data_IF_495383262739
#
_entry.id   IF_495383262739
#
_cell.length_a   1.000
_cell.length_b   1.000
_cell.length_c   1.000
_cell.angle_alpha   90.00
_cell.angle_beta   90.00
_cell.angle_gamma   90.00
#
_symmetry.space_group_name_H-M   'P 1'
#
loop_
_entity.id
_entity.type
_entity.pdbx_description
1 polymer ?
#
# COMPACT_ATOMS: atom_id res chain seq x y z
N UNK A 1 -7.19 -12.04 -35.49
CA UNK A 1 -5.92 -11.33 -35.95
C UNK A 1 -5.02 -10.80 -34.01
N UNK A 2 -4.17 -11.60 -33.60
CA UNK A 2 -3.65 -11.39 -32.15
C UNK A 2 -3.05 -9.81 -32.18
N UNK A 3 -3.78 -9.12 -31.23
CA UNK A 3 -2.85 -7.65 -30.47
C UNK A 3 -1.91 -7.84 -30.65
N UNK A 4 -0.87 -5.87 -30.54
CA UNK A 4 0.13 -5.68 -30.80
C UNK A 4 0.40 -6.49 -29.74
N UNK A 5 0.18 -6.13 -28.26
CA UNK A 5 0.51 -6.77 -27.12
C UNK A 5 0.98 -8.50 -27.11
N UNK A 6 -0.20 -8.99 -27.70
CA UNK A 6 -0.22 -10.67 -27.54
C UNK A 6 1.58 -11.07 -28.70
N UNK A 7 1.83 -9.71 -29.56
CA UNK A 7 2.41 -10.27 -30.72
C UNK A 7 4.05 -10.16 -29.56
N UNK A 8 3.81 -8.54 -29.34
CA UNK A 8 5.35 -8.80 -28.24
C UNK A 8 5.70 -9.39 -27.10
N UNK A 9 4.81 -10.22 -26.70
CA UNK A 9 4.60 -10.99 -25.85
C UNK A 9 5.29 -12.74 -26.07
N UNK A 10 4.30 -12.32 -27.39
CA UNK A 10 5.27 -14.25 -28.01
C UNK A 10 6.80 -13.64 -28.26
N UNK A 11 7.08 -12.47 -28.82
CA UNK A 11 8.19 -12.32 -29.48
C UNK A 11 9.58 -11.85 -27.83
N UNK A 12 8.86 -11.69 -26.82
CA UNK A 12 10.10 -11.50 -26.20
C UNK A 12 9.37 -12.91 -25.22
N UNK A 13 9.09 -13.98 -25.28
CA UNK A 13 8.96 -15.34 -24.36
C UNK A 13 9.45 -15.94 -25.32
N UNK A 14 9.85 -16.04 -26.86
CA UNK A 14 9.99 -17.18 -27.50
C UNK A 14 11.88 -16.88 -27.43
N UNK A 15 11.95 -15.14 -27.41
CA UNK A 15 13.27 -14.89 -27.70
C UNK A 15 14.04 -14.89 -25.97
N UNK A 16 13.30 -15.45 -25.06
CA UNK A 16 13.65 -15.24 -23.43
C UNK A 16 14.46 -13.92 -22.83
N UNK A 17 13.73 -12.90 -23.39
CA UNK A 17 13.77 -11.87 -23.15
C UNK A 17 14.21 -10.69 -22.12
N UNK A 18 12.88 -11.58 -21.43
CA UNK A 18 12.34 -11.18 -19.97
C UNK A 18 13.44 -10.16 -19.14
N UNK A 19 14.57 -10.96 -18.97
CA UNK A 19 15.79 -10.69 -17.80
C UNK A 19 16.06 -8.90 -18.74
N UNK A 20 16.36 -8.76 -19.90
CA UNK A 20 17.01 -7.66 -20.43
C UNK A 20 16.09 -6.25 -20.58
N UNK A 21 14.59 -6.67 -20.57
CA UNK A 21 13.47 -5.74 -20.84
C UNK A 21 13.39 -5.32 -19.42
N UNK A 22 13.59 -5.98 -18.65
CA UNK A 22 13.37 -5.71 -16.94
C UNK A 22 14.62 -4.66 -16.67
N UNK A 23 15.26 -5.26 -16.98
CA UNK A 23 16.24 -4.07 -16.77
C UNK A 23 16.09 -2.78 -17.69
N UNK A 24 16.00 -2.85 -19.02
CA UNK A 24 15.88 -1.62 -19.62
C UNK A 24 14.68 -0.64 -18.72
N UNK A 25 13.38 -0.89 -18.17
CA UNK A 25 12.26 -0.38 -17.58
C UNK A 25 12.74 0.11 -16.52
N UNK A 26 13.73 -0.17 -15.92
CA UNK A 26 14.69 -0.20 -14.56
C UNK A 26 15.55 1.23 -14.76
N UNK A 27 16.51 0.75 -16.23
CA UNK A 27 16.75 2.17 -15.97
C UNK A 27 16.34 3.66 -16.94
N UNK A 28 15.19 3.60 -17.50
CA UNK A 28 14.66 4.38 -17.85
C UNK A 28 13.86 4.74 -16.87
N UNK A 29 13.13 4.07 -15.49
CA UNK A 29 12.87 4.83 -14.57
C UNK A 29 13.21 5.89 -13.87
N UNK A 30 12.10 6.87 -13.86
CA UNK A 30 12.43 7.95 -12.83
C UNK A 30 13.19 8.11 -11.68
N UNK A 31 14.01 8.39 -11.52
CA UNK A 31 14.40 9.16 -9.79
C UNK A 31 14.08 10.25 -9.30
N UNK A 32 13.48 10.47 -8.15
CA UNK A 32 12.97 11.38 -7.56
C UNK A 32 12.91 11.44 -6.35
N UNK A 33 13.28 13.09 -5.76
CA UNK A 33 13.51 12.87 -4.11
C UNK A 33 12.90 12.32 -3.37
N UNK A 34 13.11 12.00 -2.37
CA UNK A 34 12.31 11.07 -1.50
C UNK A 34 13.10 11.66 -0.16
N UNK A 35 13.56 12.58 0.26
CA UNK A 35 14.28 13.17 1.58
C UNK A 35 13.25 13.20 2.32
N UNK A 36 12.00 13.64 2.83
CA UNK A 36 11.18 13.41 4.01
C UNK A 36 11.14 12.17 4.85
N UNK A 37 11.10 10.73 3.58
CA UNK A 37 10.90 9.63 4.20
C UNK A 37 12.52 9.07 5.10
N UNK A 38 13.62 10.11 4.50
CA UNK A 38 14.79 9.92 5.19
C UNK A 38 14.92 10.53 6.44
N UNK A 39 14.26 11.39 6.98
CA UNK A 39 14.42 11.97 7.73
C UNK A 39 14.91 11.37 9.33
N UNK A 40 15.76 11.35 10.30
CA UNK A 40 15.94 10.25 11.68
C UNK A 40 14.33 9.78 12.17
N UNK A 41 13.39 10.73 11.98
CA UNK A 41 12.10 10.54 12.81
C UNK A 41 11.07 9.47 12.11
N UNK A 42 11.19 9.77 10.97
CA UNK A 42 10.85 9.03 10.04
C UNK A 42 10.93 7.09 10.06
N UNK A 43 12.30 7.04 10.08
CA UNK A 43 13.21 5.79 9.68
C UNK A 43 12.05 4.68 10.59
N UNK A 44 11.85 4.35 11.85
CA UNK A 44 10.37 3.63 12.43
C UNK A 44 9.04 3.67 11.54
N UNK A 45 8.93 4.39 10.68
CA UNK A 45 7.72 4.49 9.60
C UNK A 45 7.90 3.93 8.64
N UNK A 46 9.30 3.32 8.16
CA UNK A 46 9.12 2.67 7.16
C UNK A 46 10.01 0.88 7.30
N UNK A 47 9.29 0.28 6.29
CA UNK A 47 9.46 -0.92 6.73
C UNK A 47 10.87 -1.75 6.26
N UNK A 48 10.97 -0.85 5.09
CA UNK A 48 12.50 -1.39 4.38
C UNK A 48 13.27 0.19 3.92
N UNK A 49 14.64 -0.25 3.95
CA UNK A 49 15.51 1.32 3.91
C UNK A 49 15.55 1.96 2.51
N UNK A 50 15.31 0.77 1.45
CA UNK A 50 15.09 0.95 0.13
C UNK A 50 14.23 1.27 -0.74
N UNK A 51 13.21 1.29 -0.02
CA UNK A 51 11.36 1.52 -0.65
C UNK A 51 11.23 2.85 0.51
N UNK A 52 10.94 3.75 -0.45
CA UNK A 52 10.55 5.08 0.11
C UNK A 52 9.65 6.02 -0.97
N UNK A 53 8.42 6.40 -0.67
CA UNK A 53 7.73 7.40 -1.45
C UNK A 53 8.42 8.81 -1.65
N UNK A 54 8.35 9.01 -3.10
CA UNK A 54 8.65 10.46 -3.31
C UNK A 54 7.73 11.70 -2.49
N UNK A 55 8.85 12.35 -2.56
CA UNK A 55 8.39 13.75 -2.28
C UNK A 55 7.15 14.68 -2.93
N UNK A 56 7.06 14.48 -3.98
CA UNK A 56 5.96 15.42 -4.78
C UNK A 56 4.87 14.08 -5.05
N UNK A 57 4.88 12.62 -4.46
CA UNK A 57 3.72 11.99 -4.66
C UNK A 57 3.19 11.19 -3.62
N UNK A 58 3.87 11.74 -2.38
CA UNK A 58 3.63 11.07 -0.92
C UNK A 58 2.23 11.43 -0.21
N UNK A 59 1.25 10.49 0.41
CA UNK A 59 0.44 10.88 1.15
C UNK A 59 1.23 11.65 2.35
N UNK A 60 0.20 12.88 2.56
CA UNK A 60 0.42 13.45 4.06
C UNK A 60 -0.59 13.33 4.83
N UNK A 61 -0.50 12.80 6.26
CA UNK A 61 -1.50 12.91 6.81
C UNK A 61 -1.97 14.35 7.61
N UNK A 62 -3.27 14.38 7.74
CA UNK A 62 -3.41 15.57 8.34
C UNK A 62 -3.85 15.61 9.82
N UNK A 63 -3.55 16.93 10.69
CA UNK A 63 -3.98 16.49 12.05
C UNK A 63 -3.04 15.66 12.96
N UNK A 64 -2.17 15.38 12.50
CA UNK A 64 -0.56 15.11 13.22
C UNK A 64 0.31 15.45 13.18
N UNK A 65 1.26 15.59 14.55
CA UNK A 65 2.70 15.68 14.48
C UNK A 65 3.32 15.41 13.74
N UNK A 66 3.54 14.70 12.93
CA UNK A 66 4.44 14.22 12.07
C UNK A 66 3.15 13.45 10.43
N UNK A 67 3.42 14.39 9.79
CA UNK A 67 2.47 13.69 8.07
C UNK A 67 3.19 13.02 7.43
N UNK A 68 4.06 12.56 7.91
CA UNK A 68 4.66 10.90 7.15
C UNK A 68 3.88 9.66 7.47
N UNK A 69 3.84 9.08 6.13
CA UNK A 69 3.67 7.87 6.10
C UNK A 69 3.73 7.05 4.74
N UNK A 70 4.72 5.89 4.66
CA UNK A 70 5.06 5.53 3.78
C UNK A 70 3.79 4.93 2.68
N UNK A 71 3.36 5.93 1.80
CA UNK A 71 2.27 5.99 1.15
C UNK A 71 2.59 6.70 -0.31
N UNK A 72 2.84 6.29 -1.26
CA UNK A 72 2.28 7.08 -2.78
C UNK A 72 0.66 7.46 -3.48
N UNK A 73 0.30 8.70 -3.77
CA UNK A 73 -0.66 8.57 -4.70
C UNK A 73 -0.29 8.22 -6.49
N UNK A 74 -0.78 7.96 -6.71
CA UNK A 74 -0.35 7.05 -8.46
C UNK A 74 -1.70 7.45 -8.56
N UNK A 75 -2.01 8.70 -9.92
CA UNK A 75 -2.82 9.12 -10.76
C UNK A 75 -2.21 8.98 -11.60
N UNK A 76 -3.62 7.80 -12.61
CA UNK A 76 -3.65 7.60 -13.98
C UNK A 76 -3.95 8.22 -14.96
N UNK A 77 -3.94 9.68 -15.65
CA UNK A 77 -4.78 10.66 -16.17
C UNK A 77 -5.48 9.97 -17.26
N UNK A 78 -5.03 9.37 -18.12
CA UNK A 78 -5.40 8.59 -18.81
C UNK A 78 -6.62 7.60 -18.91
N UNK A 79 -6.34 7.11 -17.62
CA UNK A 79 -7.04 5.95 -16.99
C UNK A 79 -8.09 6.69 -16.09
N UNK A 80 -8.21 7.92 -16.22
CA UNK A 80 -8.69 8.81 -15.23
C UNK A 80 -9.34 7.58 -13.68
N UNK A 81 -8.13 7.53 -13.17
CA UNK A 81 -8.23 6.61 -12.50
C UNK A 81 -6.34 6.87 -11.50
N UNK A 82 -6.97 7.06 -10.32
CA UNK A 82 -5.94 7.18 -9.02
C UNK A 82 -5.71 6.48 -8.06
N UNK A 83 -4.91 6.04 -7.65
CA UNK A 83 -4.56 5.01 -6.48
C UNK A 83 -3.53 5.16 -5.54
N UNK A 84 -3.63 4.55 -4.57
CA UNK A 84 -2.54 4.73 -2.88
C UNK A 84 -2.14 3.56 -3.03
N UNK A 85 -0.54 3.58 -3.36
CA UNK A 85 0.24 2.10 -3.25
C UNK A 85 1.00 2.81 -2.29
N UNK A 86 0.89 1.85 -0.66
CA UNK A 86 1.13 1.38 0.74
C UNK A 86 1.60 0.49 0.81
N UNK A 87 3.07 0.29 1.94
CA UNK A 87 3.73 -0.51 2.26
C UNK A 87 2.64 -1.29 3.51
N UNK A 88 2.96 -2.66 3.69
CA UNK A 88 2.01 -3.34 4.58
C UNK A 88 1.93 -2.95 6.38
N UNK A 89 1.37 -2.34 6.79
CA UNK A 89 1.81 -1.15 7.94
C UNK A 89 2.77 -2.01 9.12
N UNK A 90 3.21 -1.06 9.56
CA UNK A 90 4.24 -1.47 10.92
C UNK A 90 3.23 -1.50 12.44
N UNK A 91 3.69 -2.79 13.10
CA UNK A 91 3.00 -2.47 14.58
C UNK A 91 2.48 -0.95 14.96
N UNK A 92 3.28 -0.06 15.07
CA UNK A 92 3.73 1.49 15.03
C UNK A 92 2.67 2.48 14.05
N UNK A 93 2.29 1.62 12.98
CA UNK A 93 1.66 2.70 11.96
C UNK A 93 0.60 2.16 11.02
N UNK A 94 -0.12 1.09 12.13
CA UNK A 94 -1.77 0.84 11.49
C UNK A 94 -2.58 1.70 12.30
N UNK A 95 -2.70 2.59 13.39
CA UNK A 95 -3.24 4.16 13.05
C UNK A 95 -3.13 4.84 12.34
N UNK A 96 -2.30 4.96 11.88
CA UNK A 96 -1.47 6.10 10.67
C UNK A 96 -2.20 5.37 9.40
N UNK A 97 -2.47 4.61 9.41
CA UNK A 97 -3.04 3.44 8.04
C UNK A 97 -4.33 4.11 8.00
N UNK A 98 -4.88 3.81 8.99
CA UNK A 98 -6.56 3.86 8.98
C UNK A 98 -6.79 5.40 9.37
N UNK A 99 -5.99 6.33 9.55
CA UNK A 99 -6.03 7.75 9.24
C UNK A 99 -6.31 8.24 7.86
N UNK A 100 -5.21 7.74 7.27
CA UNK A 100 -4.80 8.15 5.92
C UNK A 100 -6.56 7.42 5.09
N UNK A 101 -6.66 6.00 5.13
CA UNK A 101 -8.37 5.89 4.44
C UNK A 101 -9.00 6.66 4.87
N UNK A 102 -9.27 7.14 6.08
CA UNK A 102 -10.37 7.79 6.97
C UNK A 102 -10.39 9.31 5.52
N UNK A 103 -9.19 9.87 5.40
CA UNK A 103 -8.81 11.51 5.39
C UNK A 103 -8.82 11.43 3.84
N UNK A 104 -8.54 10.09 3.07
CA UNK A 104 -8.74 10.25 1.33
C UNK A 104 -9.76 9.26 1.04
N UNK A 105 -10.88 8.96 1.78
CA UNK A 105 -12.03 8.92 2.09
C UNK A 105 -11.92 7.72 0.84
N UNK A 106 -11.03 6.75 0.82
CA UNK A 106 -10.65 5.48 0.19
C UNK A 106 -11.96 4.30 1.01
N UNK A 107 -12.75 3.86 -0.35
CA UNK A 107 -13.53 2.45 -0.27
C UNK A 107 -13.26 1.56 0.13
N UNK A 108 -12.02 0.99 -0.20
CA UNK A 108 -11.40 -0.36 -0.74
C UNK A 108 -10.08 -0.43 -0.18
N UNK A 109 -9.29 -1.42 0.30
CA UNK A 109 -8.25 -1.54 0.41
C UNK A 109 -8.22 -3.24 -0.53
N UNK A 110 -6.73 -2.99 -0.72
CA UNK A 110 -6.97 -4.47 -1.35
C UNK A 110 -5.10 -4.48 -0.62
N UNK A 111 -4.92 -5.67 -0.14
CA UNK A 111 -3.93 -6.49 0.41
C UNK A 111 -3.82 -7.70 -0.25
N UNK A 112 -2.27 -7.70 -1.09
CA UNK A 112 -1.46 -8.70 -2.10
C UNK A 112 -0.58 -9.86 -1.47
N UNK A 113 -0.53 -9.56 0.04
CA UNK A 113 0.23 -10.23 0.56
C UNK A 113 0.01 -11.21 2.20
N UNK A 114 0.30 -11.73 2.36
CA UNK A 114 0.27 -12.61 3.91
C UNK A 114 0.69 -12.06 5.33
N UNK A 115 0.22 -11.87 6.10
CA UNK A 115 0.97 -11.12 7.27
C UNK A 115 2.23 -11.82 7.77
N UNK A 116 2.32 -13.33 7.62
CA UNK A 116 3.30 -14.15 7.64
C UNK A 116 3.77 -14.78 5.81
N UNK A 117 4.70 -14.73 5.57
CA UNK A 117 5.04 -15.14 4.07
C UNK A 117 6.98 -15.52 4.45
N UNK A 118 7.48 -17.19 4.87
CA UNK A 118 8.35 -17.73 4.29
C UNK A 118 8.61 -17.28 5.89
N UNK A 119 8.45 -17.64 7.36
CA UNK A 119 8.52 -17.42 8.25
C UNK A 119 8.49 -16.26 9.15
N UNK A 120 8.34 -14.96 7.87
CA UNK A 120 8.80 -13.88 8.09
C UNK A 120 7.59 -12.76 8.48
N UNK A 121 7.32 -12.04 8.95
CA UNK A 121 6.22 -11.06 9.27
C UNK A 121 6.51 -9.75 8.30
N UNK A 122 5.35 -9.79 7.05
CA UNK A 122 5.55 -9.02 6.25
C UNK A 122 4.45 -7.83 6.03
N UNK A 123 3.34 -8.01 6.93
CA UNK A 123 2.66 -7.41 7.03
C UNK A 123 1.83 -6.66 9.19
N UNK A 124 1.71 -5.77 9.62
CA UNK A 124 1.10 -6.04 10.60
C UNK A 124 -0.31 -6.22 10.89
N UNK A 125 -0.84 -7.48 11.83
CA UNK A 125 -2.09 -7.29 11.67
C UNK A 125 -2.89 -6.03 11.98
N UNK A 126 -3.44 -5.73 11.04
CA UNK A 126 -4.36 -4.18 11.18
C UNK A 126 -5.27 -4.07 11.08
N UNK A 127 -6.04 -5.20 10.89
CA UNK A 127 -8.07 -4.82 10.71
C UNK A 127 -7.90 -6.09 11.91
N UNK A 128 -9.50 -6.13 12.31
CA UNK A 128 -10.02 -7.25 13.56
C UNK A 128 -10.18 -8.72 12.35
N UNK A 129 -9.68 -9.64 13.25
CA UNK A 129 -10.02 -11.34 12.26
C UNK A 129 -11.19 -12.06 13.55
N UNK A 130 -11.14 -11.47 14.82
CA UNK A 130 -13.03 -11.73 15.06
C UNK A 130 -13.64 -10.97 15.91
N UNK A 131 -14.63 -11.10 16.45
CA UNK A 131 -15.88 -10.12 16.86
C UNK A 131 -15.15 -9.40 17.61
N UNK A 132 -13.78 -8.91 17.99
CA UNK A 132 -13.05 -7.87 18.71
C UNK A 132 -13.24 -6.36 17.72
N UNK A 133 -13.19 -5.11 18.36
CA UNK A 133 -12.75 -3.91 17.99
C UNK A 133 -11.46 -3.67 18.39
N UNK A 134 -11.07 -3.36 16.65
CA UNK A 134 -9.40 -2.67 17.09
C UNK A 134 -9.36 -1.19 17.58
N UNK A 135 -8.96 -0.64 18.30
CA UNK A 135 -9.41 0.95 18.82
C UNK A 135 -7.41 1.61 18.44
N UNK A 136 -7.52 2.08 17.53
CA UNK A 136 -6.52 2.78 17.08
C UNK A 136 -6.77 4.53 17.89
N UNK A 137 -6.41 4.56 19.63
CA UNK A 137 -6.83 5.99 20.09
C UNK A 137 -5.52 7.19 19.94
N UNK A 138 -4.23 6.62 18.93
CA UNK A 138 -3.56 7.59 18.88
C UNK A 138 -4.17 8.52 17.67
N UNK A 139 -4.99 7.82 16.72
CA UNK A 139 -5.94 8.92 15.99
C UNK A 139 -7.58 8.63 16.02
N UNK A 140 -7.88 8.24 16.99
CA UNK A 140 -9.27 8.22 17.70
C UNK A 140 -9.67 7.62 16.28
N UNK A 141 -9.61 6.20 16.01
CA UNK A 141 -9.99 5.44 15.35
C UNK A 141 -10.62 4.18 15.85
N UNK A 142 -11.85 3.97 15.33
CA UNK A 142 -12.06 2.27 15.88
C UNK A 142 -12.35 1.51 14.37
N UNK A 143 -11.82 0.13 13.98
CA UNK A 143 -12.72 -0.75 12.83
C UNK A 143 -12.75 -1.64 13.76
N UNK A 144 -13.98 -2.33 13.03
CA UNK A 144 -15.00 -3.48 13.42
C UNK A 144 -14.85 -4.05 12.54
N UNK A 145 -14.83 -5.89 12.23
CA UNK A 145 -15.00 -6.64 11.30
C UNK A 145 -16.78 -6.68 11.57
N UNK A 146 -17.55 -6.42 10.18
CA UNK A 146 -18.56 -7.04 10.12
C UNK A 146 -18.75 -7.71 9.50
N UNK A 147 -18.20 -8.17 8.28
CA UNK A 147 -18.71 -9.80 7.76
C UNK A 147 -17.18 -10.30 7.12
N UNK A 148 -17.06 -11.54 6.98
CA UNK A 148 -16.06 -11.96 5.78
C UNK A 148 -16.63 -12.80 5.34
N UNK A 149 -16.14 -12.86 3.81
CA UNK A 149 -16.33 -14.10 2.78
C UNK A 149 -15.28 -15.11 2.03
N UNK A 150 -14.90 -15.67 2.52
CA UNK A 150 -13.89 -16.72 2.42
C UNK A 150 -14.16 -17.39 1.03
N UNK A 151 -13.32 -17.20 -0.06
CA UNK A 151 -13.00 -17.53 -1.74
C UNK A 151 -12.04 -18.72 -1.57
N UNK A 152 -11.61 -19.22 -2.56
CA UNK A 152 -10.58 -20.62 -2.67
C UNK A 152 -9.05 -19.50 -2.70
N UNK A 153 -9.39 -18.38 -3.32
CA UNK A 153 -7.79 -17.74 -3.32
C UNK A 153 -7.98 -15.84 -3.09
N UNK A 154 -8.90 -16.00 -2.45
CA UNK A 154 -9.33 -14.49 -1.76
C UNK A 154 -10.15 -14.31 -0.74
N UNK A 155 -9.78 -13.22 -0.25
CA UNK A 155 -11.09 -13.45 1.73
C UNK A 155 -11.80 -11.87 1.36
N UNK A 156 -12.77 -11.95 1.25
CA UNK A 156 -13.19 -9.93 1.64
C UNK A 156 -14.05 -9.76 2.68
N UNK A 157 -13.79 -8.81 3.24
CA UNK A 157 -13.93 -8.14 4.72
C UNK A 157 -14.61 -7.03 4.55
N UNK A 158 -15.87 -7.18 5.13
CA UNK A 158 -16.60 -5.93 5.22
C UNK A 158 -16.06 -5.19 6.39
N UNK A 159 -15.08 -4.20 6.47
CA UNK A 159 -15.23 -3.36 7.99
C UNK A 159 -15.89 -2.26 7.86
N UNK A 160 -16.41 -1.92 9.08
CA UNK A 160 -16.72 -0.94 9.94
C UNK A 160 -15.27 -0.03 10.33
N UNK A 161 -15.06 1.20 9.61
CA UNK A 161 -14.24 2.12 10.26
C UNK A 161 -15.04 3.77 10.50
N UNK A 162 -14.52 3.77 12.28
CA UNK A 162 -15.50 4.52 12.74
C UNK A 162 -14.66 5.65 13.58
N UNK A 163 -15.35 7.10 13.33
CA UNK A 163 -14.47 8.05 13.99
C UNK A 163 -14.60 8.19 15.77
N UNK A 164 -14.16 7.63 16.46
CA UNK A 164 -14.64 7.70 17.81
C UNK A 164 -14.04 9.52 19.06
N UNK A 165 -13.47 10.40 18.17
CA UNK A 165 -13.23 11.86 18.79
C UNK A 165 -14.21 12.51 18.19
#
# INVERSE_FOLDING_TARGET
MPTTIEREFEEVDTQRRWQPLYLEIRNESHDYPHRVAKFPENRNRNRYRDVSPYDHSRVKLQNAENDYINASLVDIEEAQRSYILTQGPLPNTCCHFWLMVWQQKTKAVVMLNRIVEKESVKCAQYWPTDDQEMLFKETGFSVKLLSEDVKSYYTVHLLQLENIN
#
